data_IF_740237389136
#
_entry.id   IF_740237389136
#
_cell.length_a   1.000
_cell.length_b   1.000
_cell.length_c   1.000
_cell.angle_alpha   90.00
_cell.angle_beta   90.00
_cell.angle_gamma   90.00
#
_symmetry.space_group_name_H-M   'P 1'
#
loop_
_entity.id
_entity.type
_entity.pdbx_description
1 polymer ?
#
# COMPACT_ATOMS: atom_id res chain seq x y z
N UNK A 1 -12.07 17.71 19.09
CA UNK A 1 -11.40 18.58 17.67
C UNK A 1 -10.11 17.39 17.03
N UNK A 2 -10.23 17.20 16.24
CA UNK A 2 -9.09 16.71 15.50
C UNK A 2 -7.77 17.16 15.71
N UNK A 3 -6.71 16.32 15.95
CA UNK A 3 -5.48 17.26 16.29
C UNK A 3 -4.37 15.74 15.72
N UNK A 4 -4.00 16.52 14.20
CA UNK A 4 -2.77 15.83 13.54
C UNK A 4 -1.58 15.89 14.30
N UNK A 5 -1.57 16.76 14.79
CA UNK A 5 0.03 17.04 15.64
C UNK A 5 0.01 15.94 16.93
N UNK A 6 -0.82 15.44 17.45
CA UNK A 6 -0.73 14.39 18.25
C UNK A 6 -0.68 13.02 17.72
N UNK A 7 -1.49 12.37 16.00
CA UNK A 7 -1.58 11.61 15.37
C UNK A 7 0.52 11.35 15.07
N UNK A 8 0.79 12.74 14.67
CA UNK A 8 2.42 12.24 13.91
C UNK A 8 2.86 12.28 14.83
N UNK A 9 3.19 12.91 16.47
CA UNK A 9 3.69 12.44 17.91
C UNK A 9 3.45 10.69 17.92
N UNK A 10 2.32 10.74 17.96
CA UNK A 10 2.37 8.89 18.11
C UNK A 10 2.78 8.08 16.94
N UNK A 11 3.06 8.28 15.94
CA UNK A 11 3.46 7.56 14.59
C UNK A 11 5.20 7.84 15.03
N UNK A 12 5.37 8.84 15.21
CA UNK A 12 7.24 9.08 15.55
C UNK A 12 7.47 7.94 16.44
N UNK A 13 6.65 7.66 17.58
CA UNK A 13 7.27 6.98 18.72
C UNK A 13 6.87 5.83 18.28
N UNK A 14 6.04 5.26 17.77
CA UNK A 14 5.87 3.45 17.03
C UNK A 14 5.37 4.11 15.50
N UNK A 15 7.15 4.18 14.63
CA UNK A 15 6.46 4.16 13.12
C UNK A 15 6.42 3.17 12.52
N UNK A 16 5.10 3.76 11.75
CA UNK A 16 4.25 2.79 11.52
C UNK A 16 4.98 2.33 9.37
N UNK A 17 4.87 1.65 8.65
CA UNK A 17 4.86 1.70 7.41
C UNK A 17 3.42 1.39 6.47
N UNK A 18 3.40 2.39 4.97
CA UNK A 18 2.71 2.52 4.03
C UNK A 18 3.33 1.81 2.75
N UNK A 19 2.33 1.30 2.47
CA UNK A 19 2.25 0.50 1.21
C UNK A 19 2.06 1.33 0.21
N UNK A 20 2.61 2.14 -0.86
CA UNK A 20 1.68 2.76 -1.61
C UNK A 20 2.04 2.07 -3.30
N UNK A 21 0.86 1.42 -3.71
CA UNK A 21 0.75 0.68 -4.71
C UNK A 21 1.13 1.52 -6.22
N UNK A 22 0.68 2.36 -6.45
CA UNK A 22 1.46 3.16 -7.68
C UNK A 22 1.84 4.02 -7.59
N UNK A 23 3.55 3.59 -7.62
CA UNK A 23 4.63 3.96 -6.84
C UNK A 23 5.62 4.96 -8.24
N UNK A 24 4.83 5.01 -9.21
CA UNK A 24 5.79 5.65 -10.31
C UNK A 24 4.52 7.23 -10.54
N UNK A 25 3.36 7.26 -9.66
CA UNK A 25 2.46 8.34 -10.22
C UNK A 25 3.33 9.40 -9.33
N UNK A 26 3.52 10.80 -9.89
CA UNK A 26 3.79 12.21 -9.55
C UNK A 26 3.40 12.66 -7.82
N UNK A 27 2.09 12.14 -7.74
CA UNK A 27 1.10 12.46 -6.62
C UNK A 27 1.56 11.88 -5.56
N UNK A 28 1.73 10.64 -5.93
CA UNK A 28 2.49 9.41 -4.69
C UNK A 28 3.84 9.54 -4.62
N UNK A 29 4.63 9.99 -5.46
CA UNK A 29 5.89 10.44 -5.02
C UNK A 29 5.73 11.67 -4.10
N UNK A 30 5.09 12.96 -4.99
CA UNK A 30 5.23 14.16 -4.03
C UNK A 30 4.66 13.62 -2.32
N UNK A 31 3.54 12.23 -2.47
CA UNK A 31 3.20 11.91 -1.12
C UNK A 31 4.34 11.50 0.13
N UNK A 32 5.22 10.39 -0.54
CA UNK A 32 6.26 9.37 0.03
C UNK A 32 7.32 10.64 0.18
N UNK A 33 7.70 11.71 -0.37
CA UNK A 33 8.92 12.75 -0.28
C UNK A 33 8.27 13.17 1.21
N UNK A 34 7.25 13.61 1.12
CA UNK A 34 6.41 14.58 2.52
C UNK A 34 6.64 13.95 3.73
N UNK A 35 6.08 12.40 3.60
CA UNK A 35 6.51 11.51 4.78
C UNK A 35 7.88 11.15 4.84
N UNK A 36 8.43 11.13 4.52
CA UNK A 36 9.94 10.96 4.55
C UNK A 36 10.63 12.42 5.18
N UNK A 37 10.29 13.28 4.85
CA UNK A 37 10.67 14.50 5.64
C UNK A 37 10.33 14.84 6.79
N UNK A 38 8.67 14.51 6.84
CA UNK A 38 7.96 14.71 8.42
C UNK A 38 8.61 13.47 9.19
N UNK A 39 9.57 12.42 8.92
CA UNK A 39 9.62 11.51 9.76
C UNK A 39 8.45 10.92 10.74
N UNK A 40 7.36 10.65 10.47
CA UNK A 40 6.63 10.02 10.99
C UNK A 40 5.75 8.62 10.04
N UNK A 41 6.07 8.71 9.18
CA UNK A 41 5.74 7.15 8.27
C UNK A 41 7.03 6.56 7.43
N UNK A 42 6.64 5.24 7.51
CA UNK A 42 7.84 4.79 6.10
C UNK A 42 7.10 4.28 5.13
N UNK A 43 7.20 5.18 3.63
CA UNK A 43 6.76 4.87 2.50
C UNK A 43 7.21 3.81 2.02
N UNK A 44 6.35 2.49 1.39
CA UNK A 44 6.79 1.46 0.32
C UNK A 44 6.54 1.54 -0.58
N UNK A 45 7.52 2.25 -1.69
CA UNK A 45 6.84 1.85 -3.47
C UNK A 45 6.61 0.61 -4.04
N UNK A 46 5.29 0.57 -5.00
CA UNK A 46 5.66 -0.49 -5.43
C UNK A 46 5.83 0.30 -6.84
N UNK A 47 6.63 -0.77 -7.80
CA UNK A 47 6.89 -0.40 -8.79
C UNK A 47 8.32 -0.82 -9.72
N UNK A 48 8.84 -0.64 -10.79
CA UNK A 48 10.18 -0.70 -11.09
C UNK A 48 11.14 -0.19 -10.80
N UNK A 49 12.12 -0.21 -10.15
CA UNK A 49 12.86 0.83 -9.32
C UNK A 49 13.44 1.48 -10.29
N UNK A 50 13.94 1.36 -11.46
CA UNK A 50 14.14 2.05 -12.26
C UNK A 50 13.49 3.04 -12.57
N UNK A 51 12.31 2.73 -13.12
CA UNK A 51 10.97 3.61 -13.61
C UNK A 51 10.24 4.69 -12.39
N UNK A 52 10.64 3.81 -10.80
CA UNK A 52 10.78 4.91 -9.47
C UNK A 52 11.03 5.85 -9.38
N UNK A 53 12.70 5.82 -9.97
CA UNK A 53 13.66 6.98 -9.03
C UNK A 53 13.15 7.92 -10.56
N UNK A 54 13.21 7.67 -11.80
CA UNK A 54 13.21 7.88 -13.06
C UNK A 54 11.83 9.06 -12.87
N UNK A 55 10.67 8.87 -12.51
CA UNK A 55 9.52 9.49 -12.56
C UNK A 55 9.45 10.28 -10.92
N UNK A 56 10.49 10.04 -9.47
CA UNK A 56 10.84 10.82 -9.11
C UNK A 56 11.49 12.26 -9.13
N UNK A 57 12.41 11.92 -10.00
CA UNK A 57 13.64 12.89 -10.64
C UNK A 57 12.96 13.88 -11.51
N UNK A 58 11.47 13.03 -12.73
CA UNK A 58 10.96 13.99 -13.29
C UNK A 58 9.95 15.23 -12.61
N UNK A 59 9.19 14.35 -11.48
CA UNK A 59 8.17 15.36 -10.53
C UNK A 59 9.20 16.22 -9.44
N UNK A 60 10.92 16.04 -9.42
CA UNK A 60 11.85 17.23 -8.86
C UNK A 60 11.80 16.43 -7.09
N UNK A 61 11.05 15.48 -6.90
CA UNK A 61 10.87 14.75 -5.61
C UNK A 61 12.25 14.32 -5.26
N UNK A 62 12.62 14.29 -3.36
CA UNK A 62 13.49 13.37 -2.82
C UNK A 62 12.65 11.87 -2.34
N UNK A 63 13.03 10.76 -2.99
CA UNK A 63 12.23 9.44 -2.18
C UNK A 63 13.29 9.11 -1.58
N UNK A 64 14.76 9.48 -1.29
CA UNK A 64 15.82 9.04 -0.80
C UNK A 64 15.66 8.36 1.19
N UNK A 65 15.57 6.92 1.08
CA UNK A 65 14.87 6.38 1.91
C UNK A 65 13.67 5.70 1.92
N UNK A 66 12.86 5.90 1.00
CA UNK A 66 11.81 5.13 0.43
C UNK A 66 12.28 3.30 0.28
N UNK A 67 11.80 2.84 0.69
CA UNK A 67 11.75 1.27 -0.08
C UNK A 67 11.38 0.76 -0.84
N UNK A 68 11.52 0.46 -2.12
CA UNK A 68 10.89 0.35 -3.16
C UNK A 68 10.77 -1.53 -3.83
N UNK A 69 9.76 -1.74 -3.74
CA UNK A 69 9.12 -3.25 -4.23
C UNK A 69 9.10 -3.84 -5.62
N UNK A 70 9.61 -4.12 -6.27
CA UNK A 70 9.36 -4.60 -7.49
C UNK A 70 8.75 -6.44 -7.42
N UNK A 71 7.58 -6.51 -7.86
CA UNK A 71 6.84 -7.94 -7.54
C UNK A 71 7.88 -9.41 -8.33
N UNK A 72 8.07 -8.65 -9.37
CA UNK A 72 8.88 -9.01 -10.41
C UNK A 72 10.07 -10.11 -9.90
N UNK A 73 10.84 -9.08 -8.60
CA UNK A 73 11.87 -9.46 -8.42
C UNK A 73 11.90 -9.76 -6.63
N UNK A 74 10.85 -9.85 -6.04
CA UNK A 74 10.49 -10.09 -4.39
C UNK A 74 10.82 -11.19 -4.12
N UNK A 75 11.94 -11.30 -3.11
CA UNK A 75 12.54 -12.89 -2.94
C UNK A 75 11.82 -13.50 -1.98
N UNK A 76 10.21 -13.40 -1.29
CA UNK A 76 9.30 -14.16 -0.80
C UNK A 76 8.01 -14.13 -1.62
N UNK A 77 8.46 -14.09 -3.23
CA UNK A 77 6.90 -14.20 -4.20
C UNK A 77 6.27 -15.85 -3.84
N UNK A 78 7.55 -16.74 -3.75
CA UNK A 78 7.03 -18.11 -3.95
C UNK A 78 6.08 -18.08 -2.72
N UNK A 79 6.58 -18.07 -1.39
CA UNK A 79 5.65 -17.63 0.08
C UNK A 79 4.21 -17.10 -0.43
N UNK A 80 4.24 -15.81 -0.77
CA UNK A 80 3.25 -15.43 -0.65
C UNK A 80 2.23 -16.14 -2.09
N UNK A 81 2.75 -16.40 -2.95
CA UNK A 81 1.80 -17.60 -3.90
C UNK A 81 1.35 -18.42 -3.42
N UNK A 82 2.40 -19.26 -2.60
CA UNK A 82 1.31 -20.27 -1.53
C UNK A 82 0.11 -19.82 -0.78
N UNK A 83 1.16 -18.57 0.14
CA UNK A 83 -0.21 -18.15 0.80
C UNK A 83 -1.39 -17.49 0.17
N UNK A 84 -1.40 -16.67 -1.15
CA UNK A 84 -2.58 -16.77 -1.91
C UNK A 84 -3.45 -17.53 -2.34
N UNK A 85 -2.72 -18.99 -2.76
CA UNK A 85 -3.13 -20.16 -3.56
C UNK A 85 -4.31 -20.54 -2.27
N UNK A 86 -3.69 -20.75 -0.61
CA UNK A 86 -4.33 -21.13 0.43
C UNK A 86 -5.69 -20.20 0.17
N UNK A 87 -5.33 -19.24 0.95
CA UNK A 87 -6.69 -17.92 0.72
C UNK A 87 -7.83 -17.99 -0.07
N UNK A 88 -7.32 -18.84 -1.59
CA UNK A 88 -8.35 -18.74 -2.73
C UNK A 88 -8.34 -20.35 -2.85
N UNK A 89 -8.18 -21.23 -2.25
CA UNK A 89 -8.24 -22.65 -2.90
C UNK A 89 -9.80 -23.02 -2.68
N UNK A 90 -10.40 -22.36 -1.96
CA UNK A 90 -12.04 -22.36 -2.72
C UNK A 90 -12.78 -22.20 -4.08
N UNK A 91 -11.42 -21.24 -4.81
CA UNK A 91 -12.23 -20.83 -5.92
C UNK A 91 -11.11 -20.95 -7.41
N UNK A 92 -10.49 -22.25 -6.75
CA UNK A 92 -9.85 -23.09 -7.67
C UNK A 92 -8.27 -22.41 -7.96
N UNK A 93 -7.77 -21.59 -7.32
CA UNK A 93 -6.72 -20.63 -7.77
C UNK A 93 -5.52 -21.73 -7.81
N UNK A 94 -4.33 -21.67 -9.27
CA UNK A 94 -3.33 -22.28 -9.09
C UNK A 94 -2.24 -21.58 -9.10
N UNK A 95 -0.85 -22.04 -8.87
CA UNK A 95 0.34 -21.05 -8.71
C UNK A 95 0.66 -20.06 -9.74
N UNK A 96 0.05 -20.82 -11.29
CA UNK A 96 0.28 -20.00 -12.41
C UNK A 96 -0.32 -18.76 -12.22
N UNK A 97 -1.93 -18.77 -12.45
CA UNK A 97 -2.84 -17.54 -11.96
C UNK A 97 -2.60 -16.84 -10.79
N UNK A 98 -1.69 -17.15 -9.49
CA UNK A 98 -1.82 -16.95 -8.52
C UNK A 98 -0.20 -15.68 -8.90
N UNK A 99 0.68 -16.34 -9.73
CA UNK A 99 1.82 -15.58 -9.96
C UNK A 99 1.11 -14.30 -10.54
N UNK A 100 0.52 -14.34 -11.67
CA UNK A 100 -0.02 -13.55 -12.93
C UNK A 100 -0.36 -12.55 -12.06
N UNK A 101 -1.72 -13.16 -11.01
CA UNK A 101 -2.20 -11.49 -10.07
C UNK A 101 -1.73 -11.31 -9.15
N UNK A 102 -0.94 -11.74 -8.90
CA UNK A 102 0.40 -10.58 -7.89
C UNK A 102 1.09 -10.10 -8.53
N UNK A 103 1.11 -10.43 -9.82
CA UNK A 103 1.98 -8.87 -10.88
C UNK A 103 0.83 -7.81 -10.63
N UNK A 104 -0.33 -7.63 -10.14
CA UNK A 104 -0.61 -6.56 -9.94
C UNK A 104 -0.90 -5.95 -8.54
N UNK A 105 -0.17 -4.34 -8.72
CA UNK A 105 0.58 -3.49 -7.39
C UNK A 105 -0.23 -3.57 -6.22
N UNK A 106 -1.73 -3.69 -6.16
CA UNK A 106 -3.04 -3.57 -5.70
C UNK A 106 -3.13 -5.10 -4.87
N UNK A 107 -3.08 -6.57 -5.67
CA UNK A 107 -3.14 -7.77 -5.13
C UNK A 107 -1.35 -7.93 -4.28
N UNK A 108 -0.40 -7.26 -4.62
CA UNK A 108 0.83 -7.37 -4.50
C UNK A 108 1.07 -6.93 -2.90
N UNK A 109 0.66 -5.43 -2.57
CA UNK A 109 0.62 -4.65 -1.77
C UNK A 109 -0.29 -5.23 -0.38
N UNK A 110 -1.45 -5.74 -1.17
CA UNK A 110 -2.58 -6.27 0.05
C UNK A 110 -1.38 -7.35 0.72
N UNK A 111 -1.45 -8.49 -0.04
CA UNK A 111 -0.64 -9.83 0.06
C UNK A 111 0.52 -9.33 0.87
N UNK A 112 1.31 -8.19 1.01
CA UNK A 112 2.45 -7.97 1.95
C UNK A 112 1.74 -7.35 3.04
N UNK A 113 0.81 -7.02 3.21
CA UNK A 113 -0.13 -7.02 4.33
C UNK A 113 -0.34 -7.97 5.06
N UNK A 114 -1.55 -8.58 4.31
CA UNK A 114 -1.50 -9.92 4.55
C UNK A 114 -0.48 -11.10 5.37
N UNK A 115 0.47 -10.95 5.07
CA UNK A 115 1.38 -11.82 5.20
C UNK A 115 2.16 -10.66 6.44
N UNK A 116 1.97 -10.15 7.25
CA UNK A 116 2.12 -9.24 8.43
C UNK A 116 3.80 -8.27 8.03
N UNK A 117 4.24 -8.15 6.54
CA UNK A 117 5.15 -7.84 6.32
C UNK A 117 5.00 -6.31 6.54
N UNK A 118 4.01 -5.43 6.20
CA UNK A 118 3.90 -3.87 6.81
C UNK A 118 2.40 -3.22 6.96
N UNK A 119 2.49 -2.32 7.43
CA UNK A 119 1.14 -2.12 8.65
C UNK A 119 0.31 -2.00 8.09
N UNK A 120 0.48 -1.27 6.50
CA UNK A 120 -1.06 -0.65 6.04
C UNK A 120 -0.81 -0.04 4.35
N UNK A 121 -2.06 -0.34 4.06
CA UNK A 121 -1.71 0.23 2.28
C UNK A 121 -2.68 1.41 2.18
N UNK A 122 -2.25 2.29 1.35
CA UNK A 122 -3.18 3.35 0.61
C UNK A 122 -3.09 3.52 -1.04
N UNK A 123 -3.83 3.14 -1.54
CA UNK A 123 -3.93 3.18 -3.17
C UNK A 123 -5.52 3.77 -3.77
N UNK A 124 -4.98 4.13 -4.62
CA UNK A 124 -6.92 4.65 -5.62
C UNK A 124 -6.20 5.76 -6.28
N UNK A 125 -5.14 6.71 -6.98
CA UNK A 125 -4.67 7.52 -7.23
C UNK A 125 -5.08 7.40 -8.84
N UNK A 126 -4.65 5.95 -9.19
CA UNK A 126 -4.80 5.94 -10.58
C UNK A 126 -5.71 4.45 -11.06
N UNK A 127 -6.27 3.94 -9.66
CA UNK A 127 -6.96 2.78 -10.37
C UNK A 127 -8.74 3.19 -9.82
N UNK A 128 -9.47 2.56 -10.34
CA UNK A 128 -11.22 2.51 -9.67
C UNK A 128 -11.08 1.92 -8.04
N UNK A 129 -12.12 2.50 -7.55
CA UNK A 129 -12.78 2.18 -6.11
C UNK A 129 -12.56 0.50 -6.11
N UNK A 130 -13.24 -0.10 -7.40
CA UNK A 130 -13.38 -1.28 -7.34
C UNK A 130 -11.98 -2.10 -7.33
N UNK A 131 -11.23 -1.73 -8.17
CA UNK A 131 -9.39 -1.91 -8.38
C UNK A 131 -8.75 -2.10 -6.71
N UNK A 132 -9.29 -1.23 -6.10
CA UNK A 132 -8.57 -1.60 -5.05
C UNK A 132 -8.97 -2.10 -3.69
N UNK A 133 -10.12 -1.98 -3.61
CA UNK A 133 -11.04 -2.30 -2.53
C UNK A 133 -11.24 -3.97 -2.98
N UNK A 134 -11.17 -4.51 -4.63
CA UNK A 134 -11.50 -6.31 -4.54
C UNK A 134 -10.26 -6.78 -4.25
N UNK A 135 -8.96 -6.66 -3.90
CA UNK A 135 -7.79 -7.51 -3.84
C UNK A 135 -8.26 -7.10 -1.58
N UNK A 136 -8.03 -6.35 -0.97
CA UNK A 136 -8.65 -6.25 0.35
C UNK A 136 -10.17 -7.25 0.50
N UNK A 137 -10.92 -7.20 0.01
CA UNK A 137 -11.81 -8.04 -0.12
C UNK A 137 -11.45 -9.67 -0.16
N UNK A 138 -11.07 -10.06 -1.45
CA UNK A 138 -10.38 -11.36 -1.43
C UNK A 138 -9.29 -11.58 -0.45
N UNK A 139 -8.49 -11.13 -0.56
CA UNK A 139 -7.34 -11.45 0.64
C UNK A 139 -7.58 -11.63 1.85
N UNK A 140 -8.03 -10.24 2.42
CA UNK A 140 -7.69 -10.19 4.11
C UNK A 140 -9.69 -10.44 4.44
N UNK A 141 -10.67 -9.93 3.77
CA UNK A 141 -12.02 -10.38 4.06
C UNK A 141 -12.28 -9.24 4.74
N UNK A 142 -13.72 -9.55 5.55
CA UNK A 142 -14.15 -8.71 6.12
C UNK A 142 -14.17 -9.63 7.67
N UNK A 143 -14.44 -8.93 8.76
CA UNK A 143 -14.37 -10.10 10.17
C UNK A 143 -15.85 -10.88 9.82
N UNK A 144 -15.42 -11.40 11.03
CA UNK A 144 -16.26 -12.98 10.79
C UNK A 144 -17.35 -12.23 11.75
N UNK A 145 -18.55 -12.59 11.07
CA UNK A 145 -20.00 -12.18 11.21
C UNK A 145 -20.80 -11.02 10.69
N UNK A 146 -19.42 -10.15 9.84
CA UNK A 146 -19.66 -9.06 9.17
C UNK A 146 -19.67 -9.07 7.54
N UNK A 147 -21.31 -8.94 7.39
CA UNK A 147 -20.87 -8.87 5.55
C UNK A 147 -20.87 -7.52 4.90
N UNK A 148 -20.88 -6.61 5.76
CA UNK A 148 -20.22 -4.95 5.55
C UNK A 148 -19.23 -4.43 5.71
N UNK A 149 -18.52 -3.87 4.75
CA UNK A 149 -17.35 -3.25 4.62
C UNK A 149 -18.04 -1.45 5.01
N UNK A 150 -17.31 -1.42 5.78
CA UNK A 150 -17.32 0.75 6.20
C UNK A 150 -16.36 1.05 6.69
N UNK A 151 -17.07 2.63 6.36
CA UNK A 151 -15.64 3.48 6.32
C UNK A 151 -15.93 4.74 7.49
N UNK A 152 -14.88 5.46 7.35
CA UNK A 152 -14.99 6.84 8.30
C UNK A 152 -14.09 8.38 7.25
N UNK A 153 -14.59 9.19 7.19
CA UNK A 153 -14.24 10.23 6.22
C UNK A 153 -14.25 11.20 7.39
N UNK A 154 -12.67 11.61 7.85
CA UNK A 154 -12.46 12.75 8.80
C UNK A 154 -12.62 14.19 7.59
N UNK A 155 -13.74 14.95 8.09
CA UNK A 155 -13.90 16.62 7.25
C UNK A 155 -13.10 17.41 8.42
N UNK A 156 -12.07 17.89 8.04
CA UNK A 156 -11.46 18.78 8.78
C UNK A 156 -11.09 20.10 8.15
N UNK A 157 -12.01 21.39 8.86
CA UNK A 157 -11.24 23.12 8.37
C UNK A 157 -10.50 23.46 8.64
N UNK A 158 -9.55 24.20 8.16
CA UNK A 158 -8.74 24.91 8.44
C UNK A 158 -8.88 25.90 9.41
N UNK A 159 -8.10 26.50 10.28
CA UNK A 159 -8.80 27.33 11.49
C UNK A 159 -8.76 28.46 9.97
N UNK A 160 -9.71 29.45 10.57
CA UNK A 160 -9.21 30.74 9.66
C UNK A 160 -8.11 31.71 10.91
N UNK A 161 -7.50 32.11 10.18
CA UNK A 161 -6.38 32.78 10.91
C UNK A 161 -6.62 34.27 10.90
#
# INVERSE_FOLDING_TARGET
>A
MFDFDSYIRLLREDPKTIVLPEGTDPRVIEAASRLLAGNFLQPILIGEEDAVWEAAQEAGYNIRGAKILTPSTYEKMDEMVEQFCEIRAKKGMTQEKAREILKDPNYFGTMLIKMGEYDSLLGGVMHSVIDTIKPALEIIGTKEGNNLVSSCIGLVRPRAT
#
